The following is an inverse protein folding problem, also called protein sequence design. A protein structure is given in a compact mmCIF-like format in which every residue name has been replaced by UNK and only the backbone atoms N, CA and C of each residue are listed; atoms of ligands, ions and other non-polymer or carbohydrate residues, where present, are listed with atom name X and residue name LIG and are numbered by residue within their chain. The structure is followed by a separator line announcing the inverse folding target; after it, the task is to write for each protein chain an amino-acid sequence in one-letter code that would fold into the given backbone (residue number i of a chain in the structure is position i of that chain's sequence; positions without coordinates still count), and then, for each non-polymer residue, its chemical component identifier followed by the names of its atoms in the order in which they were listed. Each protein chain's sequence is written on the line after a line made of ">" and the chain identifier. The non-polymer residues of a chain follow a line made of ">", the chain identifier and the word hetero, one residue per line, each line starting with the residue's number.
data_IF_837640972475
#
_entry.id   IF_837640972475
#
_cell.length_a   1.000
_cell.length_b   1.000
_cell.length_c   1.000
_cell.angle_alpha   90.00
_cell.angle_beta   90.00
_cell.angle_gamma   90.00
#
_symmetry.space_group_name_H-M   'P 1'
#
loop_
_entity.id
_entity.type
_entity.pdbx_description
1 polymer ?
#
# COMPACT_ATOMS: atom_id res chain seq x y z
N UNK A 1 -2.73 17.23 -22.54
CA UNK A 1 -1.52 17.69 -21.09
C UNK A 1 -1.80 16.10 -20.67
N UNK A 2 -1.24 15.43 -20.73
CA UNK A 2 -0.84 14.26 -20.06
C UNK A 2 -0.41 14.87 -18.46
N UNK A 3 -0.99 14.52 -17.24
CA UNK A 3 -0.29 14.37 -15.95
C UNK A 3 -0.20 13.02 -14.90
N UNK A 4 0.67 13.39 -14.54
CA UNK A 4 0.73 12.01 -13.96
C UNK A 4 1.39 12.09 -12.17
N UNK A 5 0.55 11.53 -11.52
CA UNK A 5 0.91 12.01 -10.22
C UNK A 5 1.42 10.23 -9.32
N UNK A 6 1.72 10.69 -8.49
CA UNK A 6 2.54 9.45 -7.74
C UNK A 6 2.30 9.62 -6.18
N UNK A 7 1.75 8.70 -5.71
CA UNK A 7 1.52 8.65 -4.53
C UNK A 7 2.62 7.71 -3.37
N UNK A 8 3.13 7.51 -2.93
CA UNK A 8 4.55 7.12 -2.48
C UNK A 8 4.20 6.86 -0.85
N UNK A 9 2.81 6.98 -0.52
CA UNK A 9 2.38 6.85 0.92
C UNK A 9 2.65 5.48 1.76
N UNK A 10 1.80 4.09 0.61
CA UNK A 10 2.21 2.79 1.44
C UNK A 10 3.23 2.34 0.92
N UNK A 11 4.28 2.93 0.09
CA UNK A 11 5.58 2.14 0.26
C UNK A 11 6.72 2.63 0.83
N UNK A 12 6.66 3.89 1.26
CA UNK A 12 7.82 4.76 2.00
C UNK A 12 7.52 4.52 3.75
N UNK A 13 5.95 3.80 4.32
CA UNK A 13 5.77 3.48 5.39
C UNK A 13 5.97 1.73 5.47
N UNK A 14 5.47 1.17 4.02
CA UNK A 14 5.73 -0.28 4.59
C UNK A 14 7.16 -0.23 4.88
N UNK A 15 8.06 0.37 4.27
CA UNK A 15 9.77 0.19 4.05
C UNK A 15 9.64 0.54 6.20
N UNK A 16 8.78 1.07 6.82
CA UNK A 16 9.37 1.83 7.96
C UNK A 16 9.06 0.49 9.13
N UNK A 17 8.42 -0.66 8.78
CA UNK A 17 8.01 -2.00 9.50
C UNK A 17 6.90 -1.30 10.47
N UNK A 18 6.19 -0.35 10.18
CA UNK A 18 4.82 0.74 11.39
C UNK A 18 3.49 0.18 10.92
N UNK A 19 3.25 -1.08 11.12
CA UNK A 19 1.54 -1.26 10.82
C UNK A 19 1.00 -0.19 10.91
N UNK A 20 1.20 -0.08 11.98
CA UNK A 20 -0.22 1.07 12.44
C UNK A 20 -0.21 2.49 11.57
N UNK A 21 1.13 3.09 11.43
CA UNK A 21 1.76 3.70 10.48
C UNK A 21 1.56 3.62 8.85
N UNK A 22 1.80 2.69 8.33
CA UNK A 22 1.17 2.42 7.35
C UNK A 22 -0.14 2.63 6.75
N UNK A 23 -0.87 2.15 7.93
CA UNK A 23 -2.59 1.80 7.70
C UNK A 23 -3.18 3.88 7.60
N UNK A 24 -2.10 4.24 8.35
CA UNK A 24 -2.55 5.99 8.50
C UNK A 24 -2.30 6.41 7.05
N UNK A 25 -0.89 5.69 6.68
CA UNK A 25 -0.73 5.93 5.34
C UNK A 25 -1.48 5.85 3.82
N UNK A 26 -1.86 4.64 4.24
CA UNK A 26 -2.79 4.63 3.22
C UNK A 26 -4.62 4.93 3.36
N UNK A 27 -4.98 5.55 4.26
CA UNK A 27 -5.76 6.16 4.48
C UNK A 27 -5.52 7.50 4.08
N UNK A 28 -4.32 8.67 4.27
CA UNK A 28 -3.96 10.05 4.11
C UNK A 28 -4.02 9.69 2.42
N UNK A 29 -3.70 8.52 1.81
CA UNK A 29 -3.56 8.75 0.10
C UNK A 29 -4.92 8.25 -0.36
N UNK A 30 -5.24 7.53 0.17
CA UNK A 30 -7.12 7.81 -0.36
C UNK A 30 -8.19 8.89 -0.06
N UNK A 31 -7.41 9.77 0.92
CA UNK A 31 -8.07 10.98 1.17
C UNK A 31 -7.62 11.85 -0.33
N UNK A 32 -6.71 11.73 -0.41
CA UNK A 32 -6.12 12.35 -1.54
C UNK A 32 -6.26 11.74 -3.31
N UNK A 33 -6.68 10.71 -3.10
CA UNK A 33 -7.19 10.25 -4.31
C UNK A 33 -8.08 10.63 -5.09
N UNK A 34 -8.96 10.64 -3.40
CA UNK A 34 -10.64 11.34 -3.63
C UNK A 34 -10.74 12.46 -3.97
N UNK A 35 -9.84 13.19 -3.41
CA UNK A 35 -9.68 14.91 -4.20
C UNK A 35 -9.50 14.95 -5.80
N UNK A 36 -8.20 14.29 -6.20
CA UNK A 36 -8.05 14.34 -7.41
C UNK A 36 -8.81 13.63 -8.35
N UNK A 37 -9.76 12.59 -8.17
CA UNK A 37 -11.00 11.64 -9.04
C UNK A 37 -12.10 12.76 -9.14
N UNK A 38 -12.14 13.03 -7.98
CA UNK A 38 -13.56 13.83 -7.93
C UNK A 38 -13.49 15.24 -8.98
N UNK A 39 -12.39 16.10 -8.83
CA UNK A 39 -11.75 16.65 -9.56
C UNK A 39 -11.77 16.66 -11.26
N UNK A 40 -10.99 15.54 -11.53
CA UNK A 40 -10.97 14.81 -12.95
C UNK A 40 -12.29 14.34 -13.50
N UNK A 41 -13.76 13.69 -12.27
CA UNK A 41 -14.69 13.91 -13.02
C UNK A 41 -15.71 14.87 -12.98
N UNK A 42 -15.75 16.20 -12.48
CA UNK A 42 -16.29 17.55 -12.77
C UNK A 42 -16.15 17.92 -13.99
N UNK A 43 -14.86 17.70 -14.45
CA UNK A 43 -14.60 18.14 -15.85
C UNK A 43 -14.64 17.01 -16.90
N UNK A 44 -15.51 15.69 -16.44
CA UNK A 44 -15.71 14.90 -17.53
C UNK A 44 -14.44 14.53 -18.03
N UNK A 45 -13.53 14.26 -17.47
CA UNK A 45 -12.22 13.75 -17.80
C UNK A 45 -11.96 11.90 -17.54
N UNK A 46 -10.78 11.55 -17.85
CA UNK A 46 -10.68 10.01 -17.73
C UNK A 46 -9.67 10.12 -17.18
N UNK A 47 -9.95 9.09 -16.05
CA UNK A 47 -8.28 8.78 -15.76
C UNK A 47 -8.08 6.98 -15.12
N UNK A 48 -6.62 6.56 -14.85
CA UNK A 48 -6.46 5.35 -15.00
C UNK A 48 -5.32 5.13 -13.37
N UNK A 49 -5.88 4.41 -12.72
CA UNK A 49 -5.10 3.92 -11.57
C UNK A 49 -4.42 2.96 -11.19
N UNK A 50 -2.62 3.01 -11.37
CA UNK A 50 -2.16 1.96 -11.33
C UNK A 50 -0.98 1.55 -9.79
N UNK A 51 -0.47 0.73 -9.54
CA UNK A 51 0.25 0.53 -8.55
C UNK A 51 1.60 -0.49 -9.52
N UNK A 52 3.00 0.91 -9.08
CA UNK A 52 4.01 0.21 -9.69
C UNK A 52 4.77 -1.32 -9.20
N UNK A 53 4.57 -1.45 -8.11
CA UNK A 53 4.42 -2.65 -6.83
C UNK A 53 3.76 -3.10 -5.41
N UNK A 54 3.59 -4.35 -5.11
CA UNK A 54 3.18 -4.00 -3.69
C UNK A 54 3.99 -3.85 -2.55
N UNK A 55 3.43 -2.81 -1.44
CA UNK A 55 4.39 -3.28 -0.92
C UNK A 55 2.85 -3.30 0.93
N UNK A 56 2.17 -2.23 1.28
CA UNK A 56 1.50 -2.00 1.95
C UNK A 56 0.43 -3.69 2.17
N UNK A 57 0.59 -4.69 1.07
CA UNK A 57 -0.67 -5.67 1.59
C UNK A 57 -0.10 -6.74 2.05
N UNK A 58 1.36 -7.18 2.44
CA UNK A 58 1.50 -8.30 3.55
C UNK A 58 2.71 -7.79 4.33
N UNK A 59 2.36 -7.34 5.19
CA UNK A 59 3.44 -6.30 6.16
C UNK A 59 3.99 -7.66 7.49
N UNK A 60 3.58 -8.82 7.38
CA UNK A 60 3.92 -9.85 7.99
C UNK A 60 5.20 -10.71 7.71
N UNK A 61 5.88 -11.14 8.57
CA UNK A 61 7.37 -12.06 8.19
C UNK A 61 6.64 -13.33 8.50
N UNK A 62 7.07 -14.16 7.69
CA UNK A 62 6.95 -15.63 7.55
C UNK A 62 7.78 -16.38 7.89
N UNK A 63 7.63 -17.93 8.31
CA UNK A 63 8.70 -18.96 8.71
C UNK A 63 8.75 -19.55 7.26
N UNK A 64 9.96 -20.49 7.22
CA UNK A 64 9.77 -21.43 6.00
C UNK A 64 8.93 -22.21 6.12
N UNK A 65 7.95 -22.16 6.79
CA UNK A 65 6.53 -23.15 6.56
C UNK A 65 5.52 -22.24 6.21
N UNK A 66 5.63 -21.27 6.09
CA UNK A 66 4.91 -19.95 6.17
C UNK A 66 3.65 -19.32 7.02
N UNK A 67 4.17 -20.00 8.35
CA UNK A 67 3.53 -19.43 9.39
C UNK A 67 4.22 -17.60 9.74
N UNK A 68 2.99 -17.27 10.41
CA UNK A 68 3.69 -15.44 11.01
C UNK A 68 4.60 -15.72 11.90
N UNK A 69 5.77 -15.03 11.76
CA UNK A 69 6.84 -14.92 12.97
C UNK A 69 6.19 -14.26 13.99
N UNK A 70 5.84 -14.38 15.24
CA UNK A 70 5.84 -13.54 16.28
C UNK A 70 7.01 -12.78 16.86
N UNK A 71 7.04 -11.41 17.29
CA UNK A 71 8.06 -11.24 18.09
C UNK A 71 7.80 -11.91 20.14
N UNK A 72 8.66 -11.74 20.84
CA UNK A 72 8.77 -12.26 22.06
C UNK A 72 7.73 -11.49 22.87
N UNK A 73 6.82 -10.57 22.39
CA UNK A 73 5.58 -10.29 23.07
C UNK A 73 4.39 -11.13 23.03
N UNK A 74 4.34 -11.29 21.27
CA UNK A 74 3.21 -11.98 20.59
C UNK A 74 2.78 -11.92 19.05
N UNK A 75 3.47 -10.62 19.64
CA UNK A 75 3.01 -9.61 18.10
C UNK A 75 3.61 -9.92 16.78
N UNK A 76 2.90 -9.60 16.00
CA UNK A 76 3.48 -10.39 14.39
C UNK A 76 5.17 -9.20 14.24
N UNK A 77 5.83 -9.83 14.12
CA UNK A 77 6.93 -9.38 13.58
C UNK A 77 6.35 -8.75 11.92
N UNK A 78 6.69 -7.26 11.52
CA UNK A 78 6.35 -7.06 10.48
C UNK A 78 8.20 -7.13 9.81
N UNK A 79 7.82 -7.02 7.94
CA UNK A 79 8.97 -7.14 7.13
C UNK A 79 8.93 -5.71 7.39
N UNK A 80 10.42 -5.07 6.42
CA UNK A 80 10.83 -3.73 6.55
C UNK A 80 10.65 -3.63 4.61
N UNK A 81 10.34 -4.79 3.90
CA UNK A 81 10.10 -4.67 2.53
C UNK A 81 8.73 -5.54 2.23
N UNK A 82 7.90 -4.89 2.01
CA UNK A 82 6.53 -6.34 1.09
C UNK A 82 6.98 -6.14 -0.63
N UNK A 83 6.76 -7.26 -1.20
CA UNK A 83 6.68 -7.51 -2.26
C UNK A 83 4.95 -7.98 -2.52
N UNK A 84 4.85 -7.79 -2.79
CA UNK A 84 2.90 -8.30 -3.23
C UNK A 84 2.76 -8.72 -5.11
N UNK A 85 3.13 -9.55 -4.93
CA UNK A 85 2.69 -9.92 -6.39
C UNK A 85 1.45 -10.61 -6.68
N UNK A 86 0.91 -9.68 -8.21
CA UNK A 86 -0.70 -10.26 -8.98
C UNK A 86 -0.52 -11.56 -8.51
N UNK A 87 -1.57 -11.79 -7.30
CA UNK A 87 -2.40 -12.98 -7.94
C UNK A 87 -3.49 -12.80 -9.14
N UNK A 88 -3.53 -13.34 -10.23
CA UNK A 88 -3.96 -13.41 -11.01
C UNK A 88 -5.02 -14.48 -10.82
N UNK A 89 -6.25 -13.47 -10.24
CA UNK A 89 -7.69 -14.30 -10.42
C UNK A 89 -8.11 -14.56 -12.04
N UNK A 90 -8.04 -15.58 -11.93
CA UNK A 90 -8.00 -16.38 -13.37
C UNK A 90 -9.83 -17.30 -12.50
#
# INVERSE_FOLDING_TARGET
>A
MEEYVEIPSGDMMGHAGDIDATIVACKAADEVFKIILDAIEQVGGIYVVMADHGNAEDMVKRSKFGQPMLEKKGNIQPVPITIGGLEAMG
#
